data_IF_150214239278
#
_entry.id   IF_150214239278
#
_cell.length_a   1.000
_cell.length_b   1.000
_cell.length_c   1.000
_cell.angle_alpha   90.00
_cell.angle_beta   90.00
_cell.angle_gamma   90.00
#
_symmetry.space_group_name_H-M   'P 1'
#
loop_
_entity.id
_entity.type
_entity.pdbx_description
1 polymer ?
#
# COMPACT_ATOMS: atom_id res chain seq x y z
N UNK A 1 16.23 -10.62 -8.75
CA UNK A 1 16.15 -10.08 -8.16
C UNK A 1 15.26 -8.95 -8.62
N UNK A 2 14.84 -8.46 -9.96
CA UNK A 2 14.05 -7.52 -10.76
C UNK A 2 12.61 -7.79 -10.51
N UNK A 3 11.84 -8.87 -10.46
CA UNK A 3 10.46 -9.03 -10.56
C UNK A 3 9.92 -8.56 -9.46
N UNK A 4 10.43 -9.18 -8.15
CA UNK A 4 9.71 -8.64 -6.64
C UNK A 4 9.43 -6.85 -6.70
N UNK A 5 10.54 -6.20 -6.55
CA UNK A 5 10.31 -4.71 -7.32
C UNK A 5 9.54 -4.11 -7.75
N UNK A 6 9.64 -4.44 -9.40
CA UNK A 6 8.31 -4.72 -10.22
C UNK A 6 7.33 -4.72 -9.75
N UNK A 7 6.97 -6.05 -9.20
CA UNK A 7 5.27 -6.20 -8.54
C UNK A 7 5.16 -5.52 -7.71
N UNK A 8 6.30 -5.17 -6.29
CA UNK A 8 6.06 -4.00 -5.75
C UNK A 8 6.06 -2.76 -6.35
N UNK A 9 6.33 -2.16 -6.57
CA UNK A 9 5.94 -0.95 -7.49
C UNK A 9 4.28 -1.13 -8.23
N UNK A 10 4.08 -2.00 -9.06
CA UNK A 10 2.85 -1.86 -9.59
C UNK A 10 1.43 -1.96 -8.85
N UNK A 11 1.71 -2.48 -7.29
CA UNK A 11 0.77 -2.88 -6.17
C UNK A 11 1.05 -1.56 -5.75
N UNK A 12 2.21 -1.02 -5.53
CA UNK A 12 1.41 0.28 -4.84
C UNK A 12 1.83 1.25 -5.38
N UNK A 13 1.31 1.82 -7.21
CA UNK A 13 0.70 2.31 -8.06
C UNK A 13 -1.26 1.78 -8.36
N UNK A 14 -1.45 0.55 -7.93
CA UNK A 14 -2.51 -0.27 -7.97
C UNK A 14 -3.57 0.13 -6.69
N UNK A 15 -2.49 0.87 -5.51
CA UNK A 15 -3.31 1.08 -4.23
C UNK A 15 -3.82 2.93 -4.69
N UNK A 16 -2.94 3.19 -4.93
CA UNK A 16 -3.10 4.76 -4.75
C UNK A 16 -4.25 5.16 -6.34
N UNK A 17 -4.08 4.48 -7.20
CA UNK A 17 -5.31 4.21 -8.17
C UNK A 17 -6.85 4.20 -7.47
N UNK A 18 -6.63 3.08 -6.64
CA UNK A 18 -7.81 2.56 -6.42
C UNK A 18 -7.86 3.51 -5.29
N UNK A 19 -7.29 4.41 -4.35
CA UNK A 19 -7.67 5.60 -3.22
C UNK A 19 -8.04 6.84 -4.23
N UNK A 20 -7.68 7.24 -5.29
CA UNK A 20 -8.11 7.79 -5.91
C UNK A 20 -9.49 7.68 -6.83
N UNK A 21 -9.55 6.74 -7.19
CA UNK A 21 -11.01 6.39 -7.64
C UNK A 21 -12.01 6.32 -6.24
N UNK A 22 -11.62 6.00 -4.95
CA UNK A 22 -12.52 5.92 -4.15
C UNK A 22 -13.10 7.08 -3.77
N UNK A 23 -11.83 8.10 -4.01
CA UNK A 23 -12.66 9.69 -3.82
C UNK A 23 -12.96 10.17 -4.75
N UNK A 24 -12.60 9.76 -5.99
CA UNK A 24 -14.03 9.82 -7.17
C UNK A 24 -14.87 10.03 -6.81
N UNK A 25 -15.30 8.74 -6.50
CA UNK A 25 -16.84 8.34 -6.41
C UNK A 25 -17.49 9.10 -4.98
N UNK A 26 -16.61 8.81 -3.82
CA UNK A 26 -16.91 10.27 -2.50
C UNK A 26 -17.61 11.35 -2.78
N UNK A 27 -16.72 11.88 -3.65
CA UNK A 27 -16.78 13.25 -4.61
C UNK A 27 -18.38 13.43 -4.98
N UNK A 28 -19.16 12.01 -5.29
CA UNK A 28 -19.71 12.31 -6.26
C UNK A 28 -21.51 11.73 -5.25
N UNK A 29 -20.63 11.31 -3.60
CA UNK A 29 -21.51 10.86 -2.84
C UNK A 29 -21.88 9.44 -2.70
N UNK A 30 -21.03 8.41 -3.50
CA UNK A 30 -20.78 7.25 -3.47
C UNK A 30 -20.02 6.63 -2.79
N UNK A 31 -20.29 6.42 -1.54
CA UNK A 31 -19.22 5.35 -0.87
C UNK A 31 -19.49 3.54 -1.47
N UNK A 32 -18.11 3.31 -1.70
CA UNK A 32 -17.94 1.94 -2.33
C UNK A 32 -17.08 1.01 -0.88
N UNK A 33 -17.58 0.58 -0.43
CA UNK A 33 -16.93 -0.53 0.99
C UNK A 33 -16.19 -1.27 0.26
N UNK A 34 -16.77 -2.12 -1.30
CA UNK A 34 -15.70 -2.87 -1.58
C UNK A 34 -14.84 -2.57 -2.26
N UNK A 35 -14.31 -1.10 -2.50
CA UNK A 35 -12.82 -0.69 -2.90
C UNK A 35 -12.31 -0.87 -1.41
N UNK A 36 -12.98 0.03 -0.34
CA UNK A 36 -11.86 0.00 0.64
C UNK A 36 -11.57 -1.43 1.23
N UNK A 37 -12.22 -2.87 1.03
CA UNK A 37 -11.89 -4.30 1.40
C UNK A 37 -10.48 -4.37 0.54
N UNK A 38 -11.10 -4.03 -0.98
CA UNK A 38 -9.95 -4.44 -2.27
C UNK A 38 -8.53 -3.75 -1.94
N UNK A 39 -8.52 -2.27 -1.37
CA UNK A 39 -7.33 -1.82 -0.91
C UNK A 39 -6.84 -2.14 0.12
N UNK A 40 -7.52 -2.75 0.82
CA UNK A 40 -7.01 -4.16 2.36
C UNK A 40 -6.42 -5.48 1.67
N UNK A 41 -6.95 -5.40 0.69
CA UNK A 41 -6.64 -7.17 -0.13
C UNK A 41 -5.24 -6.69 -0.67
N UNK A 42 -5.03 -5.92 -1.70
CA UNK A 42 -3.63 -5.03 -2.22
C UNK A 42 -2.45 -5.21 -1.19
N UNK A 43 -3.05 -4.03 0.01
CA UNK A 43 -1.58 -3.68 0.91
C UNK A 43 -1.95 -5.01 1.48
N UNK A 44 -2.76 -5.90 2.19
CA UNK A 44 -1.77 -7.19 2.63
C UNK A 44 -0.95 -8.29 1.94
N UNK A 45 -1.11 -8.38 0.33
CA UNK A 45 -0.64 -8.41 -1.15
C UNK A 45 0.70 -8.06 -0.98
N UNK A 46 0.81 -6.73 -0.79
CA UNK A 46 2.28 -6.01 -0.53
C UNK A 46 2.87 -6.08 0.20
N UNK A 47 2.48 -6.27 1.60
CA UNK A 47 3.49 -6.37 2.76
C UNK A 47 3.81 -8.46 2.38
N UNK A 48 2.97 -8.82 2.14
CA UNK A 48 3.54 -10.27 2.18
C UNK A 48 4.41 -10.80 0.88
N UNK A 49 4.23 -10.05 0.01
CA UNK A 49 5.39 -10.68 -0.94
C UNK A 49 6.86 -9.99 -0.55
N UNK A 50 6.72 -8.88 0.38
CA UNK A 50 8.02 -8.18 1.02
C UNK A 50 8.33 -8.62 2.13
N UNK A 51 7.59 -9.74 2.47
CA UNK A 51 8.11 -10.68 3.60
C UNK A 51 7.69 -9.94 5.02
N UNK A 52 6.46 -9.13 4.68
CA UNK A 52 5.79 -8.50 6.18
C UNK A 52 4.61 -8.75 6.59
N UNK A 53 4.39 -9.34 7.79
CA UNK A 53 2.98 -10.07 8.38
C UNK A 53 2.44 -9.20 8.24
N UNK A 54 1.37 -9.36 7.36
CA UNK A 54 0.18 -7.60 7.62
C UNK A 54 -0.25 -7.69 8.69
N UNK A 55 -0.55 -8.04 9.88
CA UNK A 55 -1.26 -8.33 11.36
C UNK A 55 0.23 -7.72 11.98
N UNK A 56 1.59 -7.50 11.37
CA UNK A 56 2.47 -6.97 12.04
C UNK A 56 2.70 -5.54 11.64
N UNK A 57 1.87 -4.98 10.44
CA UNK A 57 2.35 -4.15 9.56
C UNK A 57 1.78 -2.74 9.96
N UNK A 58 1.18 -2.73 11.13
CA UNK A 58 0.49 -1.43 11.89
C UNK A 58 1.08 -0.15 11.38
N UNK A 59 1.89 0.31 11.72
CA UNK A 59 3.46 1.63 11.22
C UNK A 59 3.14 1.93 9.37
N UNK A 60 3.60 0.78 9.16
CA UNK A 60 3.23 0.54 7.66
C UNK A 60 2.21 0.94 6.84
N UNK A 61 0.82 0.57 7.47
CA UNK A 61 -0.44 1.26 6.94
C UNK A 61 -0.61 3.00 7.08
N UNK A 62 0.06 3.12 7.71
CA UNK A 62 0.12 4.35 8.28
C UNK A 62 1.10 5.24 7.65
N UNK A 63 2.18 4.51 7.01
CA UNK A 63 3.00 5.24 5.37
C UNK A 63 2.62 4.43 4.54
N UNK A 64 1.81 3.94 4.30
CA UNK A 64 0.69 3.86 3.11
C UNK A 64 -0.01 4.26 2.50
N UNK A 65 -0.93 4.79 3.90
CA UNK A 65 -1.80 6.62 3.88
C UNK A 65 -0.82 7.65 3.24
N UNK A 66 0.04 7.64 3.68
CA UNK A 66 0.64 9.14 3.44
C UNK A 66 1.50 8.81 2.12
N UNK A 67 2.12 7.45 1.56
CA UNK A 67 1.92 7.26 -0.01
C UNK A 67 1.00 7.51 -1.17
N UNK A 68 -0.33 6.79 -0.37
CA UNK A 68 -1.41 7.10 -1.30
C UNK A 68 -2.10 8.13 -1.58
N UNK A 69 -2.02 9.76 -0.32
CA UNK A 69 -2.03 11.18 -0.78
C UNK A 69 -1.29 11.90 -0.80
N UNK A 70 -0.01 11.19 -1.55
CA UNK A 70 0.92 11.70 -2.09
C UNK A 70 1.76 12.31 -1.29
N UNK A 71 1.52 12.32 0.18
CA UNK A 71 3.04 12.82 1.28
C UNK A 71 3.81 12.43 0.80
N UNK A 72 4.23 10.95 0.79
CA UNK A 72 5.70 10.14 0.62
C UNK A 72 5.73 9.73 -1.12
N UNK A 73 6.78 9.56 -1.97
CA UNK A 73 7.03 9.22 -2.70
C UNK A 73 7.25 7.57 -2.48
N UNK A 74 7.09 6.56 -3.33
CA UNK A 74 7.17 5.18 -3.77
C UNK A 74 8.39 4.82 -3.39
N UNK A 75 9.98 5.75 -3.73
CA UNK A 75 11.04 5.47 -2.84
C UNK A 75 10.99 5.51 -1.68
N UNK A 76 10.53 6.81 -1.08
CA UNK A 76 10.31 6.61 0.33
C UNK A 76 9.94 5.57 1.26
N UNK A 77 8.65 5.11 0.84
CA UNK A 77 7.60 4.37 0.88
C UNK A 77 8.63 2.79 1.36
N UNK A 78 8.96 2.48 0.12
CA UNK A 78 10.38 1.51 -0.64
C UNK A 78 11.20 1.21 0.98
N UNK A 79 11.83 2.40 1.08
CA UNK A 79 12.73 2.44 2.41
C UNK A 79 12.22 2.27 3.52
N UNK A 80 11.20 2.71 4.01
CA UNK A 80 10.28 2.22 5.21
C UNK A 80 9.83 0.91 5.66
N UNK A 81 9.54 0.15 4.43
CA UNK A 81 9.56 -1.25 4.12
C UNK A 81 10.40 -2.32 4.42
N UNK A 82 11.67 -1.71 3.75
CA UNK A 82 12.72 -2.81 3.83
C UNK A 82 13.39 -2.58 5.02
N UNK A 83 13.45 -1.23 5.96
CA UNK A 83 13.79 -1.07 7.15
C UNK A 83 13.02 -1.81 8.66
N UNK A 84 11.28 -2.08 8.17
CA UNK A 84 11.26 -3.19 8.84
C UNK A 84 10.89 -4.70 8.37
N UNK A 85 11.22 -4.68 7.23
CA UNK A 85 11.40 -6.29 6.90
C UNK A 85 12.75 -6.85 7.62
N UNK A 86 13.76 -6.05 8.03
CA UNK A 86 14.87 -6.38 8.93
C UNK A 86 14.57 -6.51 10.82
N UNK A 87 13.56 -6.31 10.54
CA UNK A 87 12.74 -6.60 12.54
C UNK A 87 12.77 -7.92 12.65
N UNK A 88 12.52 -8.52 11.69
CA UNK A 88 11.58 -9.75 11.75
C UNK A 88 12.91 -11.08 11.68
N UNK A 89 14.23 -10.76 11.48
CA UNK A 89 15.35 -12.33 11.51
C UNK A 89 16.05 -12.17 12.57
#
# INVERSE_FOLDING_TARGET
MNIKRTVTLRLLQLIRDLTNKAAEFEGVGIKLAATDELIEQVASTLFEINGIVPAAAGPLYISLSDYSSGAIEAADFMSLMHGQAVSLQ
#
